data_IF_051045301608
#
_entry.id   IF_051045301608
#
_cell.length_a   1.000
_cell.length_b   1.000
_cell.length_c   1.000
_cell.angle_alpha   90.00
_cell.angle_beta   90.00
_cell.angle_gamma   90.00
#
_symmetry.space_group_name_H-M   'P 1'
#
loop_
_entity.id
_entity.type
_entity.pdbx_description
1 polymer ?
2 non-polymer ?
3 water ?
#
# COMPACT_ATOMS: atom_id res chain seq x y z
N UNK A 1 5.83 -16.66 15.93
CA UNK A 1 5.80 -15.22 15.68
C UNK A 1 6.61 -14.89 14.42
N UNK A 2 6.15 -13.90 13.67
CA UNK A 2 6.90 -13.46 12.50
C UNK A 2 5.98 -12.75 11.51
N UNK A 3 6.34 -12.85 10.23
CA UNK A 3 5.55 -12.34 9.12
C UNK A 3 6.28 -12.70 7.83
N UNK A 4 5.74 -12.23 6.70
CA UNK A 4 6.37 -12.44 5.40
C UNK A 4 7.46 -11.40 5.17
N UNK A 5 8.60 -11.84 4.66
CA UNK A 5 9.63 -10.91 4.18
C UNK A 5 9.74 -10.88 2.66
N UNK A 6 9.38 -11.97 1.99
CA UNK A 6 9.35 -12.02 0.52
C UNK A 6 7.99 -12.55 0.09
N UNK A 7 7.07 -11.67 -0.35
CA UNK A 7 7.32 -10.23 -0.29
C UNK A 7 7.07 -9.69 1.10
N UNK A 8 7.58 -8.49 1.39
CA UNK A 8 7.39 -7.92 2.73
C UNK A 8 5.92 -7.69 3.02
N UNK A 9 5.50 -8.08 4.22
CA UNK A 9 4.19 -7.66 4.69
C UNK A 9 4.18 -6.14 4.84
N UNK A 10 2.99 -5.58 5.04
CA UNK A 10 2.89 -4.14 5.20
C UNK A 10 3.61 -3.68 6.46
N UNK A 11 3.69 -4.55 7.48
CA UNK A 11 4.32 -4.16 8.75
C UNK A 11 5.83 -4.32 8.67
N UNK A 12 6.32 -5.42 8.09
CA UNK A 12 7.76 -5.58 7.88
C UNK A 12 8.31 -4.44 7.04
N UNK A 13 7.59 -4.03 6.00
CA UNK A 13 8.01 -2.93 5.16
C UNK A 13 8.22 -1.64 5.92
N UNK A 14 7.13 -1.08 6.46
CA UNK A 14 7.23 0.13 7.27
C UNK A 14 8.41 0.09 8.23
N UNK A 15 8.77 -1.09 8.72
CA UNK A 15 9.80 -1.22 9.74
C UNK A 15 11.20 -1.29 9.14
N UNK A 16 11.38 -2.02 8.04
CA UNK A 16 12.64 -1.96 7.31
C UNK A 16 12.97 -0.54 6.88
N UNK A 17 11.97 0.34 6.84
CA UNK A 17 12.22 1.74 6.51
C UNK A 17 12.93 2.45 7.66
N UNK A 18 12.54 2.16 8.89
CA UNK A 18 13.07 2.83 10.05
C UNK A 18 11.97 3.47 10.87
N UNK A 19 11.37 2.69 11.78
CA UNK A 19 10.28 3.22 12.61
C UNK A 19 10.59 4.58 13.19
N UNK A 20 11.84 4.77 13.65
CA UNK A 20 12.22 6.02 14.29
C UNK A 20 12.29 7.18 13.30
N UNK A 21 12.31 6.91 12.00
CA UNK A 21 12.31 7.94 10.97
C UNK A 21 11.68 7.38 9.70
N UNK A 22 10.37 7.19 9.67
CA UNK A 22 9.72 6.62 8.50
C UNK A 22 10.06 7.37 7.22
N UNK A 23 10.06 6.65 6.11
CA UNK A 23 10.41 7.21 4.80
C UNK A 23 9.21 7.36 3.88
N UNK A 24 8.36 6.34 3.81
CA UNK A 24 7.18 6.41 2.97
C UNK A 24 6.04 7.13 3.69
N UNK A 25 5.22 7.83 2.91
CA UNK A 25 4.10 8.55 3.49
C UNK A 25 3.18 7.63 4.26
N UNK A 26 2.83 6.49 3.67
CA UNK A 26 1.96 5.52 4.35
C UNK A 26 2.51 5.16 5.73
N UNK A 27 3.83 4.91 5.82
CA UNK A 27 4.42 4.52 7.09
C UNK A 27 4.48 5.69 8.06
N UNK A 28 4.81 6.88 7.56
CA UNK A 28 4.73 8.08 8.41
C UNK A 28 3.33 8.22 8.99
N UNK A 29 2.31 8.14 8.13
CA UNK A 29 0.93 8.21 8.61
C UNK A 29 0.57 7.03 9.50
N UNK A 30 1.32 5.93 9.43
CA UNK A 30 1.02 4.78 10.28
C UNK A 30 1.55 4.99 11.70
N UNK A 31 2.75 5.55 11.84
CA UNK A 31 3.30 5.81 13.16
C UNK A 31 2.58 6.98 13.81
N UNK A 32 2.25 8.00 13.03
CA UNK A 32 1.44 9.10 13.55
C UNK A 32 0.07 8.61 14.00
N UNK A 33 -0.37 7.44 13.55
CA UNK A 33 -1.70 6.92 13.86
C UNK A 33 -1.69 5.99 15.05
N UNK A 34 -0.82 4.97 15.05
CA UNK A 34 -0.82 3.98 16.11
C UNK A 34 0.46 3.93 16.92
N UNK A 35 1.32 4.92 16.75
CA UNK A 35 2.57 5.00 17.48
C UNK A 35 3.67 4.16 16.87
N UNK A 36 4.90 4.41 17.33
CA UNK A 36 6.05 3.63 16.88
C UNK A 36 6.13 2.27 17.55
N UNK A 37 5.42 2.08 18.66
CA UNK A 37 5.54 0.85 19.43
C UNK A 37 5.11 -0.37 18.62
N UNK A 38 4.03 -0.25 17.86
CA UNK A 38 3.55 -1.37 17.07
C UNK A 38 4.62 -1.85 16.09
N UNK A 39 5.30 -0.93 15.43
CA UNK A 39 6.27 -1.30 14.40
C UNK A 39 7.39 -2.17 14.95
N UNK A 40 7.63 -2.14 16.26
CA UNK A 40 8.68 -2.97 16.83
C UNK A 40 8.14 -4.33 17.25
N UNK A 41 6.94 -4.35 17.83
CA UNK A 41 6.24 -5.60 18.10
C UNK A 41 5.63 -6.10 16.79
N UNK A 42 6.44 -6.04 15.72
CA UNK A 42 6.02 -6.38 14.37
C UNK A 42 5.75 -7.88 14.19
N UNK A 43 6.12 -8.71 15.17
CA UNK A 43 5.89 -10.14 15.09
C UNK A 43 4.55 -10.57 15.64
N UNK A 44 3.87 -9.69 16.39
CA UNK A 44 2.66 -10.08 17.10
C UNK A 44 1.38 -9.53 16.54
N UNK A 45 1.18 -9.66 15.23
CA UNK A 45 -0.09 -9.35 14.58
C UNK A 45 -0.84 -10.68 14.52
N UNK A 46 -1.55 -10.99 15.59
CA UNK A 46 -2.08 -12.33 15.80
C UNK A 46 -3.43 -12.25 16.49
N UNK A 47 -4.05 -13.42 16.67
CA UNK A 47 -5.23 -13.55 17.51
C UNK A 47 -5.10 -14.85 18.29
N UNK A 48 -4.84 -14.74 19.60
CA UNK A 48 -4.50 -15.89 20.41
C UNK A 48 -5.50 -17.03 20.37
N UNK A 49 -6.78 -16.73 20.11
CA UNK A 49 -7.83 -17.76 20.11
C UNK A 49 -8.66 -17.62 18.84
N UNK A 50 -8.05 -17.95 17.70
CA UNK A 50 -8.78 -18.04 16.43
C UNK A 50 -9.37 -19.42 16.22
N UNK A 51 -8.62 -20.47 16.54
CA UNK A 51 -9.06 -21.86 16.40
C UNK A 51 -9.42 -22.21 14.96
N UNK A 52 -8.98 -21.39 14.00
CA UNK A 52 -9.31 -21.58 12.61
C UNK A 52 -10.50 -20.80 12.12
N UNK A 53 -11.14 -20.00 12.98
CA UNK A 53 -12.32 -19.23 12.61
C UNK A 53 -12.03 -17.74 12.51
N UNK A 54 -10.96 -17.40 11.78
CA UNK A 54 -10.51 -16.02 11.63
C UNK A 54 -11.65 -15.06 11.33
N UNK A 55 -12.64 -15.50 10.54
CA UNK A 55 -13.74 -14.63 10.16
C UNK A 55 -14.56 -14.17 11.36
N UNK A 56 -14.50 -14.91 12.48
CA UNK A 56 -15.29 -14.56 13.65
C UNK A 56 -14.53 -13.71 14.66
N UNK A 57 -13.20 -13.64 14.55
CA UNK A 57 -12.40 -12.94 15.54
C UNK A 57 -11.73 -11.69 14.97
N UNK A 58 -11.42 -11.66 13.68
CA UNK A 58 -10.88 -10.48 13.02
C UNK A 58 -12.06 -9.61 12.56
N UNK A 59 -12.23 -8.41 13.10
CA UNK A 59 -13.35 -7.57 12.66
C UNK A 59 -13.10 -6.99 11.27
N UNK A 60 -14.18 -6.80 10.53
CA UNK A 60 -14.08 -6.11 9.25
C UNK A 60 -13.53 -4.70 9.46
N UNK A 61 -12.71 -4.25 8.52
CA UNK A 61 -12.10 -2.94 8.63
C UNK A 61 -10.84 -2.89 9.48
N UNK A 62 -10.42 -4.01 10.07
CA UNK A 62 -9.17 -4.09 10.79
C UNK A 62 -8.46 -5.41 10.51
N UNK A 63 -8.52 -5.88 9.26
CA UNK A 63 -7.87 -7.13 8.92
C UNK A 63 -6.36 -7.02 9.04
N UNK A 64 -5.77 -5.93 8.51
CA UNK A 64 -4.34 -5.76 8.59
C UNK A 64 -3.84 -5.65 10.02
N UNK A 65 -4.72 -5.37 10.98
CA UNK A 65 -4.31 -5.23 12.37
C UNK A 65 -4.94 -6.23 13.31
N UNK A 66 -5.54 -7.29 12.74
CA UNK A 66 -6.19 -8.33 13.53
C UNK A 66 -7.09 -7.74 14.62
N UNK A 67 -7.60 -6.53 14.38
CA UNK A 67 -8.45 -5.87 15.35
C UNK A 67 -7.74 -5.46 16.63
N UNK A 68 -6.41 -5.55 16.64
CA UNK A 68 -5.63 -5.17 17.82
C UNK A 68 -5.45 -3.67 17.83
N UNK A 69 -5.99 -3.01 18.88
CA UNK A 69 -5.88 -1.56 18.97
C UNK A 69 -4.45 -1.08 18.82
N UNK A 70 -3.48 -1.91 19.23
CA UNK A 70 -2.09 -1.52 19.10
C UNK A 70 -1.70 -1.28 17.65
N UNK A 71 -2.14 -2.16 16.74
CA UNK A 71 -1.81 -2.04 15.32
C UNK A 71 -2.84 -1.22 14.55
N UNK A 72 -3.63 -0.40 15.23
CA UNK A 72 -4.67 0.38 14.55
C UNK A 72 -4.12 1.08 13.32
N UNK A 73 -2.87 1.53 13.37
CA UNK A 73 -2.27 2.26 12.28
C UNK A 73 -2.05 1.46 11.00
N UNK A 74 -2.24 0.14 11.03
CA UNK A 74 -2.07 -0.65 9.84
C UNK A 74 -3.32 -0.70 8.96
N UNK A 75 -4.48 -0.39 9.53
CA UNK A 75 -5.76 -0.50 8.83
C UNK A 75 -6.06 0.71 7.97
N UNK A 76 -5.13 1.66 7.86
CA UNK A 76 -5.36 2.86 7.06
C UNK A 76 -5.69 2.50 5.61
N UNK A 77 -6.71 3.17 5.07
CA UNK A 77 -7.10 2.98 3.67
C UNK A 77 -6.42 4.06 2.84
N UNK A 78 -5.33 3.70 2.18
CA UNK A 78 -4.58 4.62 1.35
C UNK A 78 -4.22 3.96 0.03
N UNK A 79 -3.95 4.80 -0.96
CA UNK A 79 -3.55 4.34 -2.29
C UNK A 79 -2.02 4.32 -2.47
N UNK A 80 -1.26 4.58 -1.41
CA UNK A 80 0.19 4.74 -1.54
C UNK A 80 0.99 3.74 -0.73
N UNK A 81 0.35 2.82 -0.01
CA UNK A 81 1.07 1.79 0.74
C UNK A 81 2.16 1.20 -0.15
N UNK A 82 3.44 1.33 0.23
CA UNK A 82 4.50 0.74 -0.58
C UNK A 82 4.22 -0.74 -0.87
N UNK A 83 4.51 -1.14 -2.11
CA UNK A 83 4.06 -2.43 -2.61
C UNK A 83 5.12 -3.09 -3.48
N UNK A 84 5.23 -4.41 -3.34
CA UNK A 84 6.12 -5.20 -4.18
C UNK A 84 5.41 -5.61 -5.46
N UNK A 85 6.10 -5.48 -6.59
CA UNK A 85 5.59 -5.91 -7.88
C UNK A 85 6.01 -7.36 -8.10
N UNK A 86 5.02 -8.24 -8.31
CA UNK A 86 5.26 -9.67 -8.33
C UNK A 86 4.74 -10.25 -9.63
N UNK A 87 5.32 -11.40 -10.02
CA UNK A 87 4.96 -12.09 -11.25
C UNK A 87 5.37 -13.54 -11.11
N UNK A 88 4.74 -14.45 -11.86
CA UNK A 88 5.06 -15.87 -11.73
C UNK A 88 6.36 -16.22 -12.43
N UNK A 89 6.83 -17.43 -12.18
CA UNK A 89 8.03 -17.94 -12.83
C UNK A 89 7.64 -18.66 -14.11
N UNK A 90 8.52 -19.51 -14.64
CA UNK A 90 8.23 -20.22 -15.88
C UNK A 90 7.04 -21.16 -15.73
N UNK A 91 6.60 -21.45 -14.51
CA UNK A 91 5.49 -22.36 -14.29
C UNK A 91 4.29 -21.70 -13.65
N UNK A 92 4.34 -20.39 -13.38
CA UNK A 92 3.20 -19.67 -12.85
C UNK A 92 3.13 -19.58 -11.34
N UNK A 93 4.17 -20.01 -10.63
CA UNK A 93 4.17 -20.02 -9.17
C UNK A 93 4.99 -18.87 -8.62
N UNK A 94 4.88 -18.69 -7.30
CA UNK A 94 5.61 -17.65 -6.58
C UNK A 94 6.13 -18.25 -5.29
N UNK A 95 7.41 -18.01 -4.98
CA UNK A 95 8.04 -18.58 -3.79
C UNK A 95 7.96 -17.56 -2.66
N UNK A 96 7.05 -17.79 -1.73
CA UNK A 96 6.90 -16.90 -0.58
C UNK A 96 7.93 -17.25 0.48
N UNK A 97 8.45 -16.22 1.16
CA UNK A 97 9.50 -16.38 2.15
C UNK A 97 9.00 -15.76 3.44
N UNK A 98 8.60 -16.61 4.39
CA UNK A 98 8.05 -16.18 5.67
C UNK A 98 9.14 -16.24 6.73
N UNK A 99 9.31 -15.14 7.46
CA UNK A 99 10.33 -15.03 8.50
C UNK A 99 9.71 -15.35 9.85
N UNK A 100 10.20 -16.42 10.48
CA UNK A 100 9.67 -16.91 11.75
C UNK A 100 10.71 -16.66 12.83
N UNK A 101 10.57 -15.54 13.56
CA UNK A 101 11.43 -15.27 14.70
C UNK A 101 11.19 -16.24 15.85
N UNK A 102 10.13 -17.04 15.79
CA UNK A 102 9.89 -18.10 16.76
C UNK A 102 9.19 -19.23 16.02
N UNK A 103 9.94 -20.20 15.50
CA UNK A 103 9.31 -21.31 14.77
C UNK A 103 8.43 -22.15 15.68
N UNK A 104 7.13 -22.18 15.37
CA UNK A 104 6.18 -23.00 16.09
C UNK A 104 5.53 -23.99 15.13
N UNK A 105 4.98 -25.06 15.70
CA UNK A 105 4.29 -26.06 14.89
C UNK A 105 3.26 -25.38 13.99
N UNK A 106 3.02 -25.97 12.84
CA UNK A 106 2.24 -25.35 11.78
C UNK A 106 1.02 -26.18 11.45
N UNK A 107 -0.15 -25.51 11.42
CA UNK A 107 -1.37 -26.12 10.88
C UNK A 107 -1.48 -25.86 9.38
N UNK A 108 -1.58 -24.59 8.99
CA UNK A 108 -1.60 -24.26 7.57
C UNK A 108 -1.10 -22.84 7.36
N UNK A 109 -0.79 -22.54 6.09
CA UNK A 109 -0.41 -21.20 5.62
C UNK A 109 -1.38 -20.88 4.49
N UNK A 110 -2.41 -20.09 4.79
CA UNK A 110 -3.46 -19.79 3.83
C UNK A 110 -3.24 -18.40 3.24
N UNK A 111 -3.36 -18.29 1.93
CA UNK A 111 -3.14 -17.03 1.22
C UNK A 111 -4.44 -16.55 0.60
N UNK A 112 -4.93 -15.41 1.05
CA UNK A 112 -6.10 -14.76 0.48
C UNK A 112 -5.66 -13.61 -0.42
N UNK A 113 -6.52 -13.27 -1.37
CA UNK A 113 -6.22 -12.28 -2.39
C UNK A 113 -7.45 -11.40 -2.57
N UNK A 114 -7.23 -10.08 -2.65
CA UNK A 114 -8.35 -9.17 -2.82
C UNK A 114 -9.07 -9.45 -4.14
N UNK A 115 -10.36 -9.17 -4.16
CA UNK A 115 -11.18 -9.39 -5.35
C UNK A 115 -10.69 -8.50 -6.49
N UNK A 116 -11.04 -8.88 -7.71
CA UNK A 116 -10.81 -8.01 -8.85
C UNK A 116 -11.63 -6.74 -8.69
N UNK A 117 -10.97 -5.60 -8.84
CA UNK A 117 -11.59 -4.33 -8.57
C UNK A 117 -11.41 -3.82 -7.15
N UNK A 118 -10.53 -4.45 -6.37
CA UNK A 118 -10.23 -3.97 -5.03
C UNK A 118 -10.00 -2.47 -5.03
N UNK A 119 -10.56 -1.78 -4.05
CA UNK A 119 -10.42 -0.33 -3.93
C UNK A 119 -9.64 -0.01 -2.68
N UNK A 120 -8.35 0.34 -2.79
CA UNK A 120 -7.52 0.52 -1.60
C UNK A 120 -8.14 1.47 -0.58
N UNK A 121 -8.99 2.37 -1.05
CA UNK A 121 -9.52 3.42 -0.20
C UNK A 121 -10.65 2.95 0.70
N UNK A 122 -11.20 1.76 0.47
CA UNK A 122 -12.17 1.18 1.38
C UNK A 122 -11.44 0.25 2.34
N UNK A 123 -11.50 0.48 3.65
CA UNK A 123 -10.76 -0.37 4.58
C UNK A 123 -11.01 -1.85 4.32
N UNK A 124 -9.95 -2.64 4.38
CA UNK A 124 -10.02 -4.04 4.00
C UNK A 124 -11.02 -4.78 4.88
N UNK A 125 -12.07 -5.31 4.24
CA UNK A 125 -13.03 -6.18 4.89
C UNK A 125 -12.91 -7.58 4.31
N UNK A 126 -13.44 -8.56 5.04
CA UNK A 126 -13.32 -9.94 4.61
C UNK A 126 -13.93 -10.14 3.22
N UNK A 127 -15.05 -9.48 2.95
CA UNK A 127 -15.73 -9.61 1.67
C UNK A 127 -15.03 -8.85 0.54
N UNK A 128 -14.03 -8.03 0.85
CA UNK A 128 -13.17 -7.47 -0.19
C UNK A 128 -12.17 -8.49 -0.71
N UNK A 129 -11.95 -9.56 0.04
CA UNK A 129 -11.09 -10.66 -0.35
C UNK A 129 -11.93 -11.72 -1.05
N UNK A 130 -11.29 -12.48 -1.94
CA UNK A 130 -11.99 -13.58 -2.58
C UNK A 130 -12.25 -14.70 -1.58
N UNK A 131 -13.32 -15.47 -1.79
CA UNK A 131 -13.86 -16.30 -0.71
C UNK A 131 -12.91 -17.36 -0.18
N UNK A 132 -12.36 -18.20 -1.06
CA UNK A 132 -11.45 -19.24 -0.63
C UNK A 132 -10.01 -18.85 -0.95
N UNK A 133 -9.05 -19.31 -0.15
CA UNK A 133 -7.64 -18.95 -0.40
C UNK A 133 -7.13 -19.53 -1.70
N UNK A 134 -6.19 -18.81 -2.31
CA UNK A 134 -5.61 -19.20 -3.59
C UNK A 134 -4.41 -20.12 -3.43
N UNK A 135 -3.96 -20.37 -2.21
CA UNK A 135 -2.83 -21.25 -1.94
C UNK A 135 -2.90 -21.70 -0.49
N UNK A 136 -2.75 -23.00 -0.26
CA UNK A 136 -2.85 -23.57 1.08
C UNK A 136 -1.65 -24.48 1.32
N UNK A 137 -0.72 -24.03 2.15
CA UNK A 137 0.48 -24.79 2.49
C UNK A 137 0.21 -25.54 3.79
N UNK A 138 0.53 -26.84 3.79
CA UNK A 138 0.15 -27.70 4.90
C UNK A 138 1.34 -28.40 5.57
N UNK A 139 2.55 -28.25 5.06
CA UNK A 139 3.73 -28.67 5.78
C UNK A 139 4.91 -27.82 5.31
N UNK A 140 5.77 -27.44 6.25
CA UNK A 140 6.93 -26.60 5.95
C UNK A 140 8.13 -27.14 6.71
N UNK A 141 9.31 -26.75 6.23
CA UNK A 141 10.57 -27.01 6.91
C UNK A 141 11.32 -25.70 7.06
N UNK A 142 11.98 -25.53 8.20
CA UNK A 142 12.70 -24.30 8.49
C UNK A 142 14.04 -24.28 7.76
N UNK A 143 14.48 -23.08 7.37
CA UNK A 143 15.74 -22.93 6.65
C UNK A 143 16.23 -21.49 6.89
N UNK A 144 17.16 -21.34 7.83
CA UNK A 144 17.72 -20.04 8.18
C UNK A 144 16.62 -19.06 8.60
N UNK A 145 15.81 -19.50 9.57
CA UNK A 145 14.82 -18.62 10.15
C UNK A 145 13.76 -18.13 9.20
N UNK A 146 13.43 -18.92 8.17
CA UNK A 146 12.37 -18.56 7.24
C UNK A 146 11.70 -19.83 6.75
N UNK A 147 10.39 -19.74 6.53
CA UNK A 147 9.62 -20.81 5.90
C UNK A 147 9.40 -20.43 4.44
N UNK A 148 9.86 -21.29 3.53
CA UNK A 148 9.80 -21.02 2.10
C UNK A 148 8.78 -21.95 1.48
N UNK A 149 7.78 -21.39 0.80
CA UNK A 149 6.65 -22.15 0.27
C UNK A 149 6.38 -21.71 -1.15
N UNK A 150 6.33 -22.68 -2.07
CA UNK A 150 5.95 -22.37 -3.44
C UNK A 150 4.44 -22.32 -3.55
N UNK A 151 3.93 -21.30 -4.25
CA UNK A 151 2.51 -21.03 -4.30
C UNK A 151 2.07 -20.74 -5.74
N UNK A 152 0.95 -21.29 -6.18
CA UNK A 152 0.42 -20.92 -7.51
C UNK A 152 -0.19 -19.53 -7.48
N UNK A 153 0.38 -18.63 -8.26
CA UNK A 153 -0.04 -17.23 -8.26
C UNK A 153 -1.34 -17.08 -9.05
N UNK A 154 -2.35 -16.40 -8.51
CA UNK A 154 -3.60 -16.23 -9.26
C UNK A 154 -3.34 -15.50 -10.57
N UNK A 155 -3.99 -15.97 -11.63
CA UNK A 155 -3.86 -15.38 -12.95
C UNK A 155 -5.06 -14.50 -13.27
N UNK A 156 -4.84 -13.53 -14.16
CA UNK A 156 -5.87 -12.61 -14.56
C UNK A 156 -5.95 -11.35 -13.72
N UNK A 157 -5.25 -11.29 -12.59
CA UNK A 157 -5.29 -10.11 -11.74
C UNK A 157 -4.49 -8.97 -12.35
N UNK A 158 -4.85 -7.75 -11.97
CA UNK A 158 -4.16 -6.57 -12.46
C UNK A 158 -4.34 -5.43 -11.47
N UNK A 159 -3.27 -4.68 -11.24
CA UNK A 159 -3.30 -3.52 -10.37
C UNK A 159 -2.74 -3.81 -8.99
N UNK A 160 -2.99 -2.87 -8.09
CA UNK A 160 -2.52 -2.99 -6.72
C UNK A 160 -3.49 -3.87 -5.92
N UNK A 161 -2.95 -4.89 -5.26
CA UNK A 161 -3.75 -5.80 -4.47
C UNK A 161 -3.10 -6.04 -3.11
N UNK A 162 -3.89 -6.61 -2.21
CA UNK A 162 -3.44 -7.04 -0.89
C UNK A 162 -3.59 -8.54 -0.82
N UNK A 163 -2.49 -9.25 -0.58
CA UNK A 163 -2.53 -10.67 -0.25
C UNK A 163 -2.63 -10.78 1.26
N UNK A 164 -3.63 -11.52 1.74
CA UNK A 164 -3.86 -11.70 3.16
C UNK A 164 -3.40 -13.10 3.54
N UNK A 165 -2.31 -13.19 4.30
CA UNK A 165 -1.75 -14.46 4.72
C UNK A 165 -2.15 -14.76 6.15
N UNK A 166 -2.71 -15.95 6.37
CA UNK A 166 -3.05 -16.45 7.69
C UNK A 166 -2.17 -17.64 7.99
N UNK A 167 -1.52 -17.61 9.15
CA UNK A 167 -0.72 -18.73 9.64
C UNK A 167 -1.39 -19.27 10.90
N UNK A 168 -1.99 -20.45 10.79
CA UNK A 168 -2.64 -21.10 11.91
C UNK A 168 -1.68 -22.13 12.49
N UNK A 169 -1.24 -21.91 13.72
CA UNK A 169 -0.40 -22.89 14.37
C UNK A 169 -1.19 -24.16 14.66
N UNK A 170 -0.48 -25.29 14.71
CA UNK A 170 -1.10 -26.55 15.09
C UNK A 170 -1.00 -26.80 16.59
N UNK A 171 0.08 -26.36 17.23
CA UNK A 171 0.30 -26.68 18.63
C UNK A 171 -0.56 -25.85 19.57
N UNK A 172 -1.03 -24.69 19.14
CA UNK A 172 -1.95 -23.89 19.94
C UNK A 172 -3.12 -23.44 19.07
N UNK A 173 -4.08 -22.69 19.63
CA UNK A 173 -5.24 -22.25 18.83
C UNK A 173 -5.07 -20.90 18.14
N UNK A 174 -3.91 -20.27 18.26
CA UNK A 174 -3.70 -18.91 17.78
C UNK A 174 -3.12 -18.90 16.36
N UNK A 175 -3.20 -17.74 15.72
CA UNK A 175 -2.78 -17.60 14.33
C UNK A 175 -2.28 -16.18 14.09
N UNK A 176 -1.56 -16.01 12.99
CA UNK A 176 -0.96 -14.73 12.64
C UNK A 176 -1.43 -14.28 11.26
N UNK A 177 -1.43 -12.96 11.06
CA UNK A 177 -2.01 -12.35 9.87
C UNK A 177 -1.01 -11.40 9.25
N UNK A 178 -0.98 -11.35 7.91
CA UNK A 178 0.02 -10.57 7.18
C UNK A 178 -0.61 -9.95 5.95
N UNK A 179 -0.78 -8.63 5.99
CA UNK A 179 -1.24 -7.86 4.82
C UNK A 179 -0.04 -7.57 3.94
N UNK A 180 0.10 -8.31 2.85
CA UNK A 180 1.18 -8.09 1.89
C UNK A 180 0.64 -7.26 0.74
N UNK A 181 1.19 -6.06 0.56
CA UNK A 181 0.81 -5.19 -0.56
C UNK A 181 1.63 -5.59 -1.78
N UNK A 182 0.97 -6.14 -2.79
CA UNK A 182 1.61 -6.57 -4.02
C UNK A 182 1.03 -5.76 -5.17
N UNK A 183 1.62 -5.96 -6.36
CA UNK A 183 1.20 -5.23 -7.56
C UNK A 183 1.41 -6.12 -8.77
N UNK A 184 0.34 -6.36 -9.53
CA UNK A 184 0.37 -7.27 -10.66
C UNK A 184 0.54 -6.52 -11.97
N UNK A 185 1.15 -7.20 -12.95
CA UNK A 185 1.26 -6.69 -14.31
C UNK A 185 0.09 -7.22 -15.14
N UNK A 186 -0.58 -6.31 -15.84
CA UNK A 186 -1.73 -6.68 -16.63
C UNK A 186 -1.36 -7.55 -17.82
N UNK A 187 -2.40 -7.98 -18.54
CA UNK A 187 -2.20 -8.69 -19.80
C UNK A 187 -1.73 -7.76 -20.91
N UNK A 188 -1.68 -6.46 -20.66
CA UNK A 188 -1.20 -5.46 -21.61
C UNK A 188 -0.22 -4.55 -20.89
N UNK A 189 0.89 -4.25 -21.57
CA UNK A 189 1.92 -3.40 -20.97
C UNK A 189 1.32 -2.10 -20.47
N UNK A 190 1.56 -1.80 -19.19
CA UNK A 190 0.96 -0.64 -18.54
C UNK A 190 2.03 0.30 -17.99
N UNK A 191 3.07 0.63 -18.77
CA UNK A 191 4.15 1.47 -18.22
C UNK A 191 3.67 2.87 -17.92
N UNK A 192 4.12 3.41 -16.78
CA UNK A 192 3.82 4.79 -16.44
C UNK A 192 4.26 5.70 -17.58
N UNK A 193 3.35 6.54 -18.04
CA UNK A 193 3.66 7.53 -19.06
C UNK A 193 3.59 8.93 -18.45
N UNK A 194 4.58 9.75 -18.74
CA UNK A 194 4.61 11.12 -18.23
C UNK A 194 3.74 12.02 -19.09
N UNK A 195 3.04 12.95 -18.42
CA UNK A 195 2.20 13.93 -19.11
C UNK A 195 2.76 15.35 -19.02
N UNK A 196 3.16 15.80 -17.85
CA UNK A 196 3.73 17.12 -17.72
C UNK A 196 4.65 17.18 -16.52
N UNK A 197 5.12 18.40 -16.24
CA UNK A 197 5.94 18.68 -15.07
C UNK A 197 5.15 19.53 -14.10
N UNK A 198 5.06 19.08 -12.85
CA UNK A 198 4.41 19.86 -11.80
C UNK A 198 5.42 20.89 -11.32
N UNK A 199 5.52 21.97 -12.10
CA UNK A 199 6.50 23.01 -11.88
C UNK A 199 5.92 24.15 -11.05
N UNK A 200 6.78 24.80 -10.29
CA UNK A 200 6.40 25.92 -9.43
C UNK A 200 7.21 27.15 -9.83
N UNK A 201 6.50 28.21 -10.24
CA UNK A 201 7.16 29.46 -10.60
C UNK A 201 7.69 30.17 -9.37
N UNK A 202 6.79 30.54 -8.46
CA UNK A 202 7.14 31.18 -7.20
C UNK A 202 6.29 30.57 -6.10
N UNK A 203 6.54 30.99 -4.86
CA UNK A 203 5.80 30.45 -3.73
C UNK A 203 4.35 30.95 -3.74
N UNK A 204 3.48 30.19 -3.07
CA UNK A 204 2.07 30.48 -2.92
C UNK A 204 1.76 30.92 -1.49
N UNK A 205 0.78 31.80 -1.31
CA UNK A 205 0.44 32.24 0.05
C UNK A 205 -0.15 31.11 0.87
N UNK A 206 0.26 31.05 2.14
CA UNK A 206 -0.31 30.08 3.06
C UNK A 206 -1.83 30.21 3.09
N UNK A 207 -2.51 29.07 3.07
CA UNK A 207 -3.96 29.04 3.03
C UNK A 207 -4.56 29.01 1.65
N UNK A 208 -3.79 29.32 0.62
CA UNK A 208 -4.27 29.12 -0.74
C UNK A 208 -4.47 27.63 -1.00
N UNK A 209 -5.42 27.31 -1.88
CA UNK A 209 -5.74 25.94 -2.20
C UNK A 209 -5.24 25.60 -3.60
N UNK A 210 -4.70 24.41 -3.75
CA UNK A 210 -4.14 23.94 -5.02
C UNK A 210 -4.91 22.71 -5.46
N UNK A 211 -5.43 22.75 -6.68
CA UNK A 211 -6.25 21.68 -7.22
C UNK A 211 -5.60 21.10 -8.48
N UNK A 212 -5.62 19.78 -8.60
CA UNK A 212 -5.13 19.09 -9.80
C UNK A 212 -6.30 18.35 -10.43
N UNK A 213 -6.65 18.75 -11.65
CA UNK A 213 -7.66 18.06 -12.42
C UNK A 213 -7.01 17.14 -13.45
N UNK A 214 -7.65 16.01 -13.71
CA UNK A 214 -7.14 15.02 -14.65
C UNK A 214 -8.23 14.73 -15.68
N UNK A 215 -7.86 14.78 -16.95
CA UNK A 215 -8.78 14.57 -18.06
C UNK A 215 -8.37 13.34 -18.85
N UNK A 216 -9.35 12.54 -19.25
CA UNK A 216 -9.06 11.32 -20.00
C UNK A 216 -8.89 11.65 -21.48
N UNK A 217 -8.64 10.60 -22.27
CA UNK A 217 -8.38 10.77 -23.70
C UNK A 217 -9.51 11.51 -24.42
N UNK A 218 -10.72 11.51 -23.84
CA UNK A 218 -11.87 12.16 -24.45
C UNK A 218 -12.19 13.50 -23.80
N UNK A 219 -11.24 14.11 -23.10
CA UNK A 219 -11.48 15.37 -22.42
C UNK A 219 -12.50 15.31 -21.30
N UNK A 220 -12.84 14.12 -20.82
CA UNK A 220 -13.80 14.00 -19.73
C UNK A 220 -13.08 14.11 -18.38
N UNK A 221 -13.83 14.56 -17.37
CA UNK A 221 -13.29 14.65 -16.03
C UNK A 221 -13.01 13.26 -15.49
N UNK A 222 -11.75 12.96 -15.23
CA UNK A 222 -11.32 11.64 -14.77
C UNK A 222 -11.17 11.57 -13.25
N UNK A 223 -10.48 12.55 -12.67
CA UNK A 223 -10.26 12.60 -11.22
C UNK A 223 -9.98 14.05 -10.84
N UNK A 224 -10.19 14.35 -9.56
CA UNK A 224 -9.85 15.66 -9.02
C UNK A 224 -9.29 15.50 -7.62
N UNK A 225 -8.27 16.29 -7.31
CA UNK A 225 -7.59 16.20 -6.02
C UNK A 225 -7.18 17.60 -5.59
N UNK A 226 -7.71 18.04 -4.45
CA UNK A 226 -7.48 19.38 -3.94
C UNK A 226 -6.75 19.32 -2.60
N UNK A 227 -6.02 20.39 -2.29
CA UNK A 227 -5.21 20.43 -1.08
C UNK A 227 -4.98 21.88 -0.68
N UNK A 228 -5.46 22.27 0.49
CA UNK A 228 -5.17 23.58 1.05
C UNK A 228 -3.84 23.51 1.80
N UNK A 229 -2.94 24.45 1.49
CA UNK A 229 -1.55 24.37 1.91
C UNK A 229 -1.38 25.05 3.27
N UNK A 230 -1.15 24.24 4.32
CA UNK A 230 -0.80 24.81 5.61
C UNK A 230 0.54 25.53 5.53
N UNK A 231 0.78 26.41 6.50
CA UNK A 231 2.06 27.08 6.59
C UNK A 231 3.20 26.07 6.54
N UNK A 232 4.22 26.37 5.75
CA UNK A 232 5.33 25.47 5.55
C UNK A 232 5.20 24.54 4.37
N UNK A 233 4.00 24.37 3.84
CA UNK A 233 3.76 23.61 2.62
C UNK A 233 3.53 24.49 1.41
N UNK A 234 3.46 25.81 1.60
CA UNK A 234 3.25 26.76 0.53
C UNK A 234 4.53 27.16 -0.20
N UNK A 235 5.68 26.63 0.22
CA UNK A 235 6.91 26.95 -0.47
C UNK A 235 6.89 26.45 -1.91
N UNK A 236 7.67 27.13 -2.76
CA UNK A 236 7.73 26.76 -4.18
C UNK A 236 8.38 25.41 -4.38
N UNK A 237 9.40 25.10 -3.59
CA UNK A 237 9.97 23.76 -3.56
C UNK A 237 9.26 22.85 -2.57
N UNK A 238 8.07 23.26 -2.11
CA UNK A 238 7.30 22.50 -1.13
C UNK A 238 5.92 22.11 -1.65
N UNK A 239 5.16 23.06 -2.21
CA UNK A 239 3.76 22.75 -2.55
C UNK A 239 3.64 21.72 -3.65
N UNK A 240 4.42 21.76 -4.74
CA UNK A 240 4.33 20.68 -5.73
C UNK A 240 4.49 19.30 -5.12
N UNK A 241 5.33 19.16 -4.10
CA UNK A 241 5.42 17.89 -3.38
C UNK A 241 4.22 17.67 -2.49
N UNK A 242 3.74 18.73 -1.82
CA UNK A 242 2.56 18.61 -0.99
C UNK A 242 1.37 18.09 -1.80
N UNK A 243 1.19 18.62 -3.00
CA UNK A 243 0.09 18.15 -3.85
C UNK A 243 0.36 16.74 -4.36
N UNK A 244 1.58 16.46 -4.80
CA UNK A 244 1.93 15.13 -5.27
C UNK A 244 1.76 14.07 -4.21
N UNK A 245 1.80 14.45 -2.93
CA UNK A 245 1.56 13.48 -1.86
C UNK A 245 0.07 13.25 -1.64
N UNK A 246 -0.74 14.31 -1.70
CA UNK A 246 -2.19 14.13 -1.60
C UNK A 246 -2.72 13.33 -2.78
N UNK A 247 -2.15 13.53 -3.97
CA UNK A 247 -2.60 12.79 -5.15
C UNK A 247 -2.31 11.32 -5.02
N UNK A 248 -1.02 10.97 -4.82
CA UNK A 248 -0.66 9.56 -4.71
C UNK A 248 -1.46 8.86 -3.63
N UNK A 249 -1.76 9.56 -2.53
CA UNK A 249 -2.45 8.93 -1.42
C UNK A 249 -3.88 8.55 -1.78
N UNK A 250 -4.60 9.42 -2.49
CA UNK A 250 -6.00 9.19 -2.80
C UNK A 250 -6.24 8.51 -4.14
N UNK A 251 -5.20 8.26 -4.94
CA UNK A 251 -5.43 7.79 -6.30
C UNK A 251 -4.36 6.78 -6.72
N UNK A 252 -4.79 5.83 -7.55
CA UNK A 252 -3.90 4.95 -8.30
C UNK A 252 -4.00 5.17 -9.80
N UNK A 253 -4.86 6.09 -10.25
CA UNK A 253 -4.97 6.36 -11.69
C UNK A 253 -3.89 7.33 -12.15
N UNK A 254 -3.51 8.27 -11.31
CA UNK A 254 -2.45 9.23 -11.61
C UNK A 254 -1.49 9.29 -10.42
N UNK A 255 -0.21 9.42 -10.72
CA UNK A 255 0.84 9.52 -9.71
C UNK A 255 1.77 10.67 -10.09
N UNK A 256 2.20 11.42 -9.08
CA UNK A 256 3.08 12.56 -9.28
C UNK A 256 4.36 12.34 -8.50
N UNK A 257 5.50 12.46 -9.19
CA UNK A 257 6.79 12.30 -8.56
C UNK A 257 7.89 11.94 -9.54
N UNK A 258 8.77 11.03 -9.13
CA UNK A 258 9.88 10.56 -9.97
C UNK A 258 9.69 9.07 -10.22
N UNK A 259 9.88 8.67 -11.47
CA UNK A 259 9.85 7.26 -11.82
C UNK A 259 11.22 6.64 -11.58
N UNK A 260 11.22 5.43 -11.02
CA UNK A 260 12.47 4.70 -10.78
C UNK A 260 12.53 3.49 -11.69
N UNK A 261 13.69 2.81 -11.65
CA UNK A 261 13.91 1.68 -12.54
C UNK A 261 12.85 0.60 -12.36
N UNK A 262 12.44 0.35 -11.12
CA UNK A 262 11.47 -0.71 -10.86
C UNK A 262 10.15 -0.41 -11.55
N UNK A 263 9.62 0.79 -11.34
CA UNK A 263 8.35 1.17 -11.92
C UNK A 263 7.50 1.96 -10.96
N UNK A 264 8.11 2.39 -9.85
CA UNK A 264 7.42 3.15 -8.82
C UNK A 264 7.64 4.65 -9.00
N UNK A 265 6.67 5.43 -8.55
CA UNK A 265 6.69 6.88 -8.68
C UNK A 265 6.63 7.46 -7.27
N UNK A 266 7.75 8.00 -6.80
CA UNK A 266 7.82 8.65 -5.50
C UNK A 266 8.16 10.13 -5.69
N UNK A 267 7.40 11.04 -5.09
CA UNK A 267 7.67 12.46 -5.30
C UNK A 267 9.03 12.89 -4.78
N UNK A 268 9.31 14.20 -4.87
CA UNK A 268 10.56 14.78 -4.40
C UNK A 268 10.28 16.20 -3.95
N UNK A 269 11.16 16.72 -3.09
CA UNK A 269 11.05 18.09 -2.62
C UNK A 269 11.52 19.11 -3.67
N UNK A 270 11.15 18.90 -4.93
CA UNK A 270 11.66 19.69 -6.04
C UNK A 270 10.65 20.73 -6.51
N UNK A 271 11.18 21.84 -7.04
CA UNK A 271 10.34 22.87 -7.63
C UNK A 271 9.84 22.46 -9.00
N UNK A 272 10.65 21.74 -9.77
CA UNK A 272 10.31 21.36 -11.14
C UNK A 272 10.34 19.86 -11.40
N UNK A 273 11.11 19.08 -10.62
CA UNK A 273 11.40 17.70 -10.96
C UNK A 273 10.22 16.75 -10.73
N UNK A 274 9.11 17.22 -10.16
CA UNK A 274 7.97 16.35 -9.94
C UNK A 274 7.15 16.20 -11.23
N UNK A 275 6.82 14.97 -11.59
CA UNK A 275 6.17 14.66 -12.85
C UNK A 275 4.83 13.96 -12.62
N UNK A 276 3.93 14.12 -13.58
CA UNK A 276 2.57 13.59 -13.52
C UNK A 276 2.49 12.42 -14.49
N UNK A 277 2.30 11.22 -13.96
CA UNK A 277 2.29 10.00 -14.74
C UNK A 277 0.88 9.41 -14.75
N UNK A 278 0.54 8.72 -15.85
CA UNK A 278 -0.71 7.97 -15.95
C UNK A 278 -0.44 6.76 -16.83
N UNK A 279 -1.11 5.65 -16.50
CA UNK A 279 -0.87 4.36 -17.16
C UNK A 279 -1.58 4.21 -18.50
N UNK A 280 -2.19 5.28 -19.00
CA UNK A 280 -2.85 5.26 -20.30
C UNK A 280 -2.32 6.42 -21.14
N UNK A 281 -2.76 6.50 -22.38
CA UNK A 281 -2.31 7.52 -23.31
C UNK A 281 -3.36 8.62 -23.47
N UNK A 282 -2.90 9.76 -23.98
CA UNK A 282 -3.81 10.86 -24.29
C UNK A 282 -4.39 11.58 -23.11
N UNK A 283 -3.97 11.27 -21.88
CA UNK A 283 -4.50 11.97 -20.72
C UNK A 283 -3.84 13.34 -20.59
N UNK A 284 -4.60 14.28 -20.00
CA UNK A 284 -4.09 15.61 -19.73
C UNK A 284 -4.48 16.00 -18.30
N UNK A 285 -3.71 16.92 -17.72
CA UNK A 285 -3.98 17.40 -16.37
C UNK A 285 -3.85 18.91 -16.34
N UNK A 286 -4.58 19.53 -15.41
CA UNK A 286 -4.53 20.97 -15.19
C UNK A 286 -4.39 21.24 -13.71
N UNK A 287 -3.68 22.31 -13.37
CA UNK A 287 -3.46 22.72 -11.99
C UNK A 287 -4.14 24.08 -11.80
N UNK A 288 -5.13 24.12 -10.90
CA UNK A 288 -5.86 25.33 -10.58
C UNK A 288 -5.48 25.80 -9.18
N UNK A 289 -5.64 27.10 -8.94
CA UNK A 289 -5.13 27.74 -7.73
C UNK A 289 -6.22 28.66 -7.18
N UNK A 290 -6.82 28.27 -6.07
CA UNK A 290 -7.70 29.16 -5.32
C UNK A 290 -6.91 29.95 -4.30
N UNK A 291 -6.97 31.27 -4.36
CA UNK A 291 -6.30 32.17 -3.44
C UNK A 291 -7.19 32.51 -2.25
N UNK A 292 -6.59 32.75 -1.09
CA UNK A 292 -7.39 33.05 0.11
C UNK A 292 -8.31 34.24 -0.10
N UNK A 293 -9.61 34.02 0.11
CA UNK A 293 -10.63 35.05 -0.03
C UNK A 293 -10.21 36.30 0.74
N UNK A 294 -10.33 37.46 0.11
CA UNK A 294 -10.05 38.74 0.73
C UNK A 294 -11.33 39.53 0.92
N UNK A 295 -11.40 40.27 2.02
CA UNK A 295 -12.56 41.08 2.32
C UNK A 295 -13.07 40.83 3.73
N UNK A 296 -13.73 41.83 4.29
CA UNK A 296 -14.23 41.75 5.66
C UNK A 296 -15.71 41.45 5.75
X LIG B 1 3.73 -17.95 21.58
X LIG B 1 4.18 -17.18 22.00
X LIG B 1 4.14 -18.14 20.72
X LIG B 1 3.81 -18.74 22.17
X LIG B 1 2.78 -17.74 21.45
X LIG C 1 -7.66 10.73 2.62
X LIG C 1 -7.26 11.40 3.21
X LIG C 1 -7.42 9.83 2.92
X LIG C 1 -8.64 10.84 2.64
X LIG C 1 -7.34 10.87 1.71
X LIG D 1 -13.81 -11.28 -8.25
X LIG D 1 -12.93 -11.26 -7.82
X LIG D 1 -13.74 -11.67 -9.14
X LIG D 1 -14.43 -11.81 -7.70
X LIG D 1 -14.15 -10.36 -8.33
#
# INVERSE_FOLDING_TARGET
HGSMETPPSRVYGCFLEGPENPKSAACKAAVAAGGTQALYDWNGVNQGNANGNHQAVVPDGQLCGAGKALFKGLNLARSDWPSTAIAPDASGNFQFVYKASAPHATRYFDFYITKDGYNPEKPLAWSDLEPAPFCSITSVKLENGTYRMNCPLPQGKTGKHVIYNVWQRSDSPEAFYACIDVSFSGAVANPWQALGNLRAQQDLPAGATVTLRLFDAQGRDAQRHSLTLAQGANGAKQWPLALAQKVNQDSTLVNIGVLDAYGAVSPVASSQDNQVYVRQAGYRFQVDIELPVEGGGEQPGGDGKVDFDYPQGLQQYDAGTVVRGADGKRYQCKPYPNSGWCKGWDLYYAPGKGMAWQDAWTLLHHHHHHHHHH
NH4 N HN1 HN2 HN3 HN4
NH4 N HN1 HN2 HN3 HN4
NH4 N HN1 HN2 HN3 HN4
#
